data_IF_250912012125
#
_entry.id   IF_250912012125
#
_cell.length_a   1.000
_cell.length_b   1.000
_cell.length_c   1.000
_cell.angle_alpha   90.00
_cell.angle_beta   90.00
_cell.angle_gamma   90.00
#
_symmetry.space_group_name_H-M   'P 1'
#
loop_
_entity.id
_entity.type
_entity.pdbx_description
1 polymer ?
#
# COMPACT_ATOMS: atom_id res chain seq x y z
N UNK A 1 -38.69 3.49 27.16
CA UNK A 1 -38.05 5.04 26.82
C UNK A 1 -37.07 4.34 25.91
N UNK A 2 -37.38 4.40 24.64
CA UNK A 2 -36.91 3.79 23.29
C UNK A 2 -35.31 4.35 23.18
N UNK A 3 -34.43 3.87 23.13
CA UNK A 3 -33.08 4.63 22.88
C UNK A 3 -32.59 4.37 21.13
N UNK A 4 -32.10 5.59 20.50
CA UNK A 4 -32.14 5.51 19.12
C UNK A 4 -31.34 5.02 18.52
N UNK A 5 -31.43 3.99 17.68
CA UNK A 5 -30.24 2.97 16.91
C UNK A 5 -29.30 4.25 16.39
N UNK A 6 -28.15 4.44 16.86
CA UNK A 6 -27.12 5.29 15.89
C UNK A 6 -26.48 4.87 14.75
N UNK A 7 -27.35 5.07 13.46
CA UNK A 7 -26.88 4.54 12.17
C UNK A 7 -25.04 4.75 11.88
N UNK A 8 -24.66 3.78 12.04
CA UNK A 8 -23.44 3.29 11.10
C UNK A 8 -23.17 4.30 9.97
N UNK A 9 -22.17 5.43 9.57
CA UNK A 9 -22.21 5.89 8.39
C UNK A 9 -21.75 4.92 7.57
N UNK A 10 -22.51 4.78 6.65
CA UNK A 10 -21.84 3.76 5.86
C UNK A 10 -21.42 4.39 4.89
N UNK A 11 -19.67 3.37 4.79
CA UNK A 11 -19.04 3.31 3.97
C UNK A 11 -19.31 3.26 2.55
N UNK A 12 -19.84 3.68 1.45
CA UNK A 12 -20.21 3.42 -0.13
C UNK A 12 -18.77 2.64 -0.33
N UNK A 13 -19.52 1.46 -1.05
CA UNK A 13 -18.14 0.64 -1.41
C UNK A 13 -17.70 1.31 -2.58
N UNK A 14 -16.93 1.37 -2.46
CA UNK A 14 -15.57 0.99 -4.01
C UNK A 14 -16.53 0.34 -5.16
N UNK A 15 -16.84 1.63 -6.03
CA UNK A 15 -17.12 0.37 -7.21
C UNK A 15 -16.61 -0.72 -7.73
N UNK A 16 -15.06 -0.66 -7.84
CA UNK A 16 -14.45 -2.26 -7.57
C UNK A 16 -14.75 -3.15 -6.62
N UNK A 17 -15.51 -3.21 -5.24
CA UNK A 17 -15.66 -4.23 -4.20
C UNK A 17 -16.73 -5.22 -4.81
N UNK A 18 -17.65 -4.30 -5.41
CA UNK A 18 -19.10 -5.07 -6.28
C UNK A 18 -18.28 -6.07 -7.64
N UNK A 19 -18.17 -5.16 -8.33
CA UNK A 19 -17.26 -5.88 -9.50
C UNK A 19 -16.57 -6.94 -8.97
N UNK A 20 -15.33 -6.85 -8.25
CA UNK A 20 -14.60 -7.85 -7.66
C UNK A 20 -15.67 -9.36 -6.86
N UNK A 21 -16.64 -8.70 -6.41
CA UNK A 21 -17.91 -9.83 -5.98
C UNK A 21 -18.39 -10.73 -6.91
N UNK A 22 -19.14 -9.65 -7.73
CA UNK A 22 -19.71 -10.45 -8.63
C UNK A 22 -18.73 -11.55 -9.66
N UNK A 23 -17.57 -10.76 -10.09
CA UNK A 23 -16.44 -11.89 -10.59
C UNK A 23 -15.99 -12.90 -10.00
N UNK A 24 -16.39 -13.14 -8.47
CA UNK A 24 -15.93 -13.85 -8.11
C UNK A 24 -17.16 -15.62 -7.80
N UNK A 25 -18.20 -14.65 -7.72
CA UNK A 25 -19.52 -15.58 -7.82
C UNK A 25 -19.62 -15.96 -8.74
N UNK A 26 -19.17 -15.63 -10.58
CA UNK A 26 -19.14 -15.73 -11.66
C UNK A 26 -17.63 -16.64 -12.11
N UNK A 27 -17.14 -17.44 -11.13
CA UNK A 27 -16.32 -18.01 -10.71
C UNK A 27 -16.73 -19.49 -11.43
N UNK A 28 -16.65 -20.49 -12.08
CA UNK A 28 -16.73 -21.83 -12.52
C UNK A 28 -16.05 -22.56 -11.25
N UNK A 29 -17.34 -23.34 -10.40
CA UNK A 29 -16.70 -24.00 -9.43
C UNK A 29 -16.02 -25.01 -9.26
N UNK A 30 -15.04 -25.65 -10.26
CA UNK A 30 -13.67 -25.91 -10.31
C UNK A 30 -12.72 -25.05 -9.89
N UNK A 31 -12.44 -23.69 -10.10
CA UNK A 31 -12.01 -22.88 -9.80
C UNK A 31 -11.96 -22.42 -8.40
N UNK A 32 -12.89 -22.47 -7.83
CA UNK A 32 -13.41 -22.32 -6.33
C UNK A 32 -12.97 -23.29 -5.61
N UNK A 33 -12.75 -24.73 -6.15
CA UNK A 33 -12.21 -25.86 -5.57
C UNK A 33 -10.57 -25.68 -5.24
N UNK A 34 -10.33 -25.72 -6.51
CA UNK A 34 -8.82 -25.33 -6.95
C UNK A 34 -8.20 -24.10 -5.99
N UNK A 35 -8.67 -22.94 -5.66
CA UNK A 35 -8.41 -22.04 -4.93
C UNK A 35 -8.66 -22.46 -3.39
N UNK A 36 -9.88 -22.96 -3.10
CA UNK A 36 -10.16 -23.56 -1.62
C UNK A 36 -8.86 -24.96 -1.27
N UNK A 37 -8.54 -25.80 -2.67
CA UNK A 37 -6.97 -26.55 -2.36
C UNK A 37 -5.62 -25.87 -1.86
N UNK A 38 -5.62 -24.69 -2.85
CA UNK A 38 -4.12 -23.96 -2.78
C UNK A 38 -3.81 -23.01 -1.25
N UNK A 39 -5.03 -22.71 -0.76
CA UNK A 39 -5.37 -22.26 0.50
C UNK A 39 -5.12 -23.03 1.74
N UNK A 40 -5.41 -24.71 1.85
CA UNK A 40 -5.14 -25.35 2.86
C UNK A 40 -3.85 -26.15 2.27
N UNK A 41 -3.22 -26.14 1.12
CA UNK A 41 -1.83 -26.20 1.09
C UNK A 41 -1.11 -25.18 1.77
N UNK A 42 -1.30 -23.95 1.80
CA UNK A 42 -0.69 -23.09 1.98
C UNK A 42 -0.58 -22.03 1.33
N UNK A 43 -0.28 -22.56 -0.23
CA UNK A 43 0.27 -21.60 -1.55
C UNK A 43 -0.71 -20.20 -1.46
N UNK A 44 -1.66 -19.48 -0.61
CA UNK A 44 -1.90 -18.06 -1.03
C UNK A 44 -1.33 -17.53 -1.06
N UNK A 45 -1.15 -16.01 -1.20
CA UNK A 45 -0.06 -15.43 -0.82
C UNK A 45 -0.46 -14.38 0.58
N UNK A 46 0.27 -14.06 1.59
CA UNK A 46 -0.55 -13.62 2.84
C UNK A 46 -1.58 -13.20 2.88
N UNK A 47 -0.93 -11.56 2.42
CA UNK A 47 -2.04 -10.30 2.20
C UNK A 47 -3.06 -10.21 1.91
N UNK A 48 -3.07 -11.16 0.64
CA UNK A 48 -4.55 -11.33 0.12
C UNK A 48 -5.44 -12.30 0.64
N UNK A 49 -4.72 -13.29 0.76
CA UNK A 49 -5.27 -14.42 1.61
C UNK A 49 -5.89 -13.75 3.40
N UNK A 50 -4.99 -12.89 3.42
CA UNK A 50 -5.66 -12.30 5.10
C UNK A 50 -6.56 -11.10 5.07
N UNK A 51 -6.34 -10.08 3.63
CA UNK A 51 -7.77 -9.37 3.54
C UNK A 51 -9.29 -9.94 3.36
N UNK A 52 -8.70 -10.57 2.41
CA UNK A 52 -9.86 -12.05 2.46
C UNK A 52 -10.76 -12.18 3.77
N UNK A 53 -10.07 -13.06 4.12
CA UNK A 53 -9.97 -13.59 5.71
C UNK A 53 -11.21 -12.36 6.79
N UNK A 54 -10.32 -11.52 6.49
CA UNK A 54 -10.85 -9.97 7.42
C UNK A 54 -12.24 -9.94 7.03
N UNK A 55 -12.31 -9.58 5.50
CA UNK A 55 -13.52 -8.94 4.92
C UNK A 55 -14.39 -9.94 4.39
N UNK A 56 -14.53 -11.56 5.09
CA UNK A 56 -15.47 -12.43 4.90
C UNK A 56 -16.64 -12.66 6.32
N UNK A 57 -15.09 -12.32 7.88
CA UNK A 57 -15.19 -12.25 9.09
C UNK A 57 -16.70 -11.81 9.36
N UNK A 58 -17.89 -12.31 9.75
CA UNK A 58 -18.83 -11.19 10.36
C UNK A 58 -19.07 -11.66 11.97
N UNK A 59 -18.78 -12.48 12.44
CA UNK A 59 -19.01 -12.39 13.87
C UNK A 59 -17.46 -12.72 14.46
N UNK A 60 -17.35 -12.19 15.77
CA UNK A 60 -16.28 -12.26 16.57
C UNK A 60 -15.86 -13.88 16.51
N UNK A 61 -14.84 -13.66 15.67
CA UNK A 61 -13.47 -14.64 15.70
C UNK A 61 -11.85 -14.06 15.94
N UNK A 62 -11.55 -15.05 16.89
CA UNK A 62 -10.00 -15.21 17.01
C UNK A 62 -9.44 -16.12 15.46
N UNK A 63 -8.49 -15.52 14.89
CA UNK A 63 -7.76 -16.16 13.59
C UNK A 63 -6.36 -16.31 14.29
N UNK A 64 -5.79 -17.74 13.97
CA UNK A 64 -4.01 -17.75 14.38
C UNK A 64 -4.19 -18.26 13.19
N UNK A 65 -3.06 -17.30 12.93
CA UNK A 65 -1.98 -17.07 11.36
C UNK A 65 -0.41 -17.80 11.38
N UNK A 66 -0.62 -19.16 10.63
CA UNK A 66 0.56 -20.18 11.04
C UNK A 66 1.34 -19.68 9.88
N UNK A 67 2.48 -19.79 9.63
CA UNK A 67 3.36 -20.10 9.12
C UNK A 67 3.91 -21.38 8.77
N UNK A 68 4.08 -22.25 7.59
CA UNK A 68 3.94 -23.70 8.25
C UNK A 68 3.53 -24.16 8.82
N UNK A 69 3.83 -24.78 10.06
CA UNK A 69 2.85 -25.49 10.96
C UNK A 69 3.06 -24.25 12.85
N UNK A 70 4.01 -23.65 12.83
CA UNK A 70 4.43 -22.65 13.70
C UNK A 70 3.22 -21.25 13.80
N UNK A 71 2.20 -21.13 14.67
CA UNK A 71 1.74 -20.20 14.91
C UNK A 71 2.82 -18.84 14.89
N UNK A 72 2.12 -17.98 14.30
CA UNK A 72 3.22 -16.66 13.72
C UNK A 72 2.52 -15.62 14.12
N UNK A 73 0.85 -15.80 14.41
CA UNK A 73 0.22 -14.47 14.80
C UNK A 73 -0.82 -15.01 15.03
N UNK A 74 -1.79 -14.16 15.80
CA UNK A 74 -2.92 -13.82 15.82
C UNK A 74 -3.91 -12.96 15.77
N UNK A 75 -4.96 -13.27 15.20
CA UNK A 75 -6.12 -11.84 15.01
C UNK A 75 -6.92 -11.96 15.45
N UNK A 76 -7.43 -10.82 15.98
CA UNK A 76 -9.28 -10.32 15.98
C UNK A 76 -9.71 -9.59 15.28
N UNK A 77 -11.12 -10.63 14.45
CA UNK A 77 -11.66 -9.62 13.50
C UNK A 77 -13.28 -10.08 13.76
N UNK A 78 -14.45 -9.33 13.41
CA UNK A 78 -15.62 -8.87 13.93
C UNK A 78 -16.25 -7.72 13.03
N UNK A 79 -16.94 -8.25 12.05
CA UNK A 79 -17.85 -6.91 11.79
C UNK A 79 -17.20 -6.43 10.63
N UNK A 80 -16.44 -7.87 9.64
CA UNK A 80 -15.38 -7.29 8.36
C UNK A 80 -14.25 -6.74 8.68
N UNK A 81 -14.06 -6.05 10.26
CA UNK A 81 -13.08 -5.43 10.78
C UNK A 81 -11.75 -6.09 11.26
N UNK A 82 -10.51 -5.68 10.94
CA UNK A 82 -9.53 -6.05 12.17
C UNK A 82 -9.64 -5.24 13.33
N UNK A 83 -9.67 -6.12 14.65
CA UNK A 83 -9.65 -5.16 16.08
C UNK A 83 -8.09 -5.40 16.98
N UNK A 84 -7.28 -6.73 16.19
CA UNK A 84 -6.60 -6.50 17.11
C UNK A 84 -5.77 -7.99 16.48
N UNK A 85 -4.04 -7.14 16.31
CA UNK A 85 -3.00 -8.45 15.57
C UNK A 85 -1.98 -8.33 16.96
N UNK A 86 -1.58 -9.69 17.17
CA UNK A 86 -0.61 -10.00 18.36
C UNK A 86 0.73 -10.93 17.10
N UNK A 87 1.65 -10.89 17.22
CA UNK A 87 2.92 -11.33 16.24
C UNK A 87 3.76 -11.98 17.72
N UNK A 88 3.92 -13.39 17.67
CA UNK A 88 4.83 -14.02 18.40
C UNK A 88 4.46 -14.17 20.03
N UNK A 89 2.88 -14.07 20.30
CA UNK A 89 2.57 -14.87 21.70
C UNK A 89 2.82 -13.55 22.75
N UNK A 90 3.48 -12.44 22.00
CA UNK A 90 3.44 -11.43 23.33
C UNK A 90 2.00 -10.06 22.41
N UNK A 91 1.31 -10.68 23.22
CA UNK A 91 -0.15 -9.31 23.33
C UNK A 91 0.83 -8.36 23.59
N UNK A 92 1.71 -7.41 22.28
CA UNK A 92 1.48 -5.75 22.65
C UNK A 92 0.63 -5.26 23.06
N UNK A 93 0.04 -4.86 23.83
CA UNK A 93 -0.99 -4.40 24.70
C UNK A 93 -0.67 -2.73 24.60
N UNK A 94 -0.11 -2.41 23.65
CA UNK A 94 -1.08 -1.14 23.14
C UNK A 94 -1.97 -0.76 23.06
N UNK A 95 -2.74 0.07 23.90
CA UNK A 95 -4.43 0.86 23.16
C UNK A 95 -4.09 1.29 21.59
N UNK A 96 -4.94 -0.04 20.92
CA UNK A 96 -5.28 0.13 19.49
C UNK A 96 -5.96 1.24 19.55
N UNK A 97 -4.99 2.24 18.58
CA UNK A 97 -5.71 3.54 18.15
C UNK A 97 -6.79 4.04 18.19
N UNK A 98 -7.93 4.25 18.40
CA UNK A 98 -9.49 4.64 18.35
C UNK A 98 -9.47 5.24 17.23
N UNK A 99 -8.51 5.60 16.70
CA UNK A 99 -8.76 5.86 14.81
C UNK A 99 -8.60 5.25 13.83
N UNK A 100 -9.68 4.54 13.25
CA UNK A 100 -9.61 3.44 12.18
C UNK A 100 -8.18 3.98 11.31
N UNK A 101 -7.68 4.79 10.48
CA UNK A 101 -6.53 5.09 9.84
C UNK A 101 -5.05 4.95 10.81
N UNK A 102 -5.43 5.39 12.01
CA UNK A 102 -3.53 5.10 12.67
C UNK A 102 -3.60 3.51 13.06
N UNK A 103 -4.89 3.02 13.69
CA UNK A 103 -5.03 1.22 13.55
C UNK A 103 -4.63 0.45 12.05
N UNK A 104 -4.73 1.05 10.64
CA UNK A 104 -4.73 0.29 9.72
C UNK A 104 -3.25 0.50 9.32
N UNK A 105 -2.33 1.92 9.50
CA UNK A 105 -0.99 2.11 10.00
C UNK A 105 -0.67 0.78 10.88
N UNK A 106 -0.70 0.71 12.30
CA UNK A 106 -0.02 0.07 13.07
C UNK A 106 -0.36 -1.41 12.58
N UNK A 107 -1.08 -2.02 11.95
CA UNK A 107 -1.77 -3.35 11.55
C UNK A 107 -1.00 -3.52 10.35
N UNK A 108 -0.67 -2.86 9.14
CA UNK A 108 -0.23 -3.17 8.30
C UNK A 108 1.69 -3.06 8.25
N UNK A 109 1.48 -2.03 9.28
CA UNK A 109 3.68 -2.07 9.86
C UNK A 109 3.81 -3.31 10.51
N UNK A 110 2.63 -4.02 10.85
CA UNK A 110 2.98 -5.59 11.70
C UNK A 110 2.84 -6.36 10.91
N UNK A 111 1.97 -6.22 9.76
CA UNK A 111 1.78 -7.58 8.76
C UNK A 111 2.84 -7.35 8.20
N UNK A 112 3.34 -6.55 7.42
CA UNK A 112 4.83 -6.31 6.97
C UNK A 112 6.22 -7.46 7.52
N UNK A 113 5.99 -6.99 9.05
CA UNK A 113 7.31 -7.54 9.93
C UNK A 113 6.75 -9.00 9.31
N UNK A 114 5.80 -9.69 9.54
CA UNK A 114 5.36 -11.18 9.35
C UNK A 114 5.63 -11.37 7.76
N UNK A 115 5.55 -10.96 6.56
CA UNK A 115 5.12 -11.32 5.65
C UNK A 115 6.93 -11.23 5.06
N UNK A 116 8.02 -10.09 5.68
CA UNK A 116 9.39 -10.35 5.54
C UNK A 116 9.53 -11.80 6.54
N UNK A 117 9.26 -12.39 7.22
CA UNK A 117 8.99 -13.88 8.00
C UNK A 117 9.17 -14.64 7.02
N UNK A 118 7.53 -14.87 6.11
CA UNK A 118 7.08 -15.43 5.52
C UNK A 118 7.78 -15.92 4.57
N UNK A 119 8.56 -15.68 3.91
CA UNK A 119 9.41 -15.41 2.74
C UNK A 119 9.15 -16.65 1.76
N UNK A 120 9.56 -18.15 2.26
CA UNK A 120 9.46 -19.35 1.57
C UNK A 120 8.38 -20.59 2.33
N UNK A 121 7.54 -20.08 3.68
CA UNK A 121 6.75 -21.28 3.85
C UNK A 121 5.65 -20.67 3.50
N UNK A 122 4.38 -21.92 3.19
CA UNK A 122 3.12 -21.66 2.97
C UNK A 122 2.18 -21.22 4.81
N UNK A 123 1.14 -20.56 4.43
CA UNK A 123 0.41 -20.06 5.42
C UNK A 123 -0.86 -20.76 5.43
N UNK A 124 -1.18 -20.71 6.85
CA UNK A 124 -2.56 -21.27 6.90
C UNK A 124 -2.97 -20.41 8.13
N UNK A 125 -4.55 -20.43 8.21
CA UNK A 125 -5.48 -20.03 9.07
C UNK A 125 -6.17 -21.08 10.28
N UNK A 126 -6.22 -20.87 11.38
CA UNK A 126 -7.12 -21.51 12.23
C UNK A 126 -7.40 -20.50 12.73
N UNK A 127 -9.37 -21.05 12.94
CA UNK A 127 -10.04 -20.17 13.30
C UNK A 127 -10.97 -20.21 14.76
N UNK A 128 -11.04 -19.98 15.76
CA UNK A 128 -12.00 -19.78 16.55
C UNK A 128 -13.22 -19.04 17.32
N UNK A 129 -14.32 -19.07 17.77
CA UNK A 129 -15.35 -18.30 17.95
C UNK A 129 -14.34 -17.37 19.32
N UNK A 130 -14.37 -16.09 19.10
CA UNK A 130 -14.09 -15.29 20.37
C UNK A 130 -14.99 -14.27 21.00
N UNK A 131 -14.70 -13.69 22.03
CA UNK A 131 -15.51 -12.23 22.70
C UNK A 131 -15.52 -11.30 21.67
N UNK A 132 -16.68 -10.68 21.36
CA UNK A 132 -16.55 -9.49 20.92
C UNK A 132 -15.11 -8.11 21.27
N UNK A 133 -14.33 -7.89 20.61
CA UNK A 133 -13.16 -7.05 21.13
C UNK A 133 -13.95 -5.80 21.67
N UNK A 134 -13.48 -5.07 22.94
CA UNK A 134 -14.02 -3.99 23.54
C UNK A 134 -12.97 -2.95 23.39
N UNK A 135 -13.54 -1.56 22.99
CA UNK A 135 -12.44 -0.52 23.14
C UNK A 135 -10.70 -0.78 22.31
N UNK A 136 -10.87 -1.83 21.12
CA UNK A 136 -9.92 -1.66 20.06
C UNK A 136 -10.17 -0.75 19.03
N UNK A 137 -9.24 0.13 19.08
CA UNK A 137 -9.61 0.50 17.66
C UNK A 137 -9.16 -0.31 16.05
N UNK A 138 -10.58 -0.29 15.39
CA UNK A 138 -10.23 -1.39 14.32
C UNK A 138 -10.42 -0.42 12.71
N UNK A 139 -10.09 -1.54 12.19
CA UNK A 139 -10.47 -0.62 10.52
C UNK A 139 -10.51 -2.17 9.36
N UNK A 140 -11.50 -1.88 8.45
CA UNK A 140 -11.75 -2.65 7.55
C UNK A 140 -10.24 -3.07 6.73
N UNK A 141 -10.84 -4.33 6.06
CA UNK A 141 -9.78 -4.94 5.00
C UNK A 141 -9.58 -3.76 3.67
N UNK A 142 -10.47 -2.72 3.49
CA UNK A 142 -9.91 -1.91 2.09
C UNK A 142 -8.94 -0.69 3.24
N UNK A 143 -9.17 -0.53 4.50
CA UNK A 143 -8.20 0.65 5.01
C UNK A 143 -6.85 -0.01 5.31
N UNK A 144 -6.76 -1.32 5.78
CA UNK A 144 -5.86 -1.77 6.18
C UNK A 144 -4.79 -2.41 4.65
N UNK A 145 -5.22 -2.81 3.50
CA UNK A 145 -5.10 -2.33 2.14
C UNK A 145 -4.20 -1.59 1.83
N UNK A 146 -4.93 -0.19 1.74
CA UNK A 146 -5.14 1.69 1.67
C UNK A 146 -3.06 1.64 2.30
N UNK A 147 -3.49 1.30 3.76
CA UNK A 147 -2.40 1.73 4.53
C UNK A 147 -0.87 0.26 4.33
N UNK A 148 -1.24 -0.79 3.88
CA UNK A 148 -0.16 -1.55 3.22
C UNK A 148 0.50 -0.87 1.79
N UNK A 149 -0.57 -0.14 1.29
CA UNK A 149 -0.32 -0.15 -0.10
C UNK A 149 1.16 1.34 0.32
N UNK A 150 0.55 2.24 1.09
CA UNK A 150 0.89 3.48 1.49
C UNK A 150 2.55 2.83 1.84
N UNK A 151 2.45 2.16 3.03
CA UNK A 151 4.09 2.12 2.86
C UNK A 151 4.53 0.91 2.33
N UNK A 152 4.39 0.40 1.55
CA UNK A 152 4.98 0.21 0.36
C UNK A 152 5.32 0.88 -0.66
N UNK A 153 5.16 1.87 -0.98
CA UNK A 153 5.69 3.27 -1.58
C UNK A 153 7.21 3.35 -1.47
N UNK A 154 7.97 3.61 -2.10
CA UNK A 154 9.33 3.93 -2.50
C UNK A 154 8.77 5.31 -1.67
N UNK A 155 10.25 5.78 -1.39
CA UNK A 155 10.36 7.64 -0.92
C UNK A 155 9.65 8.05 -2.28
N UNK A 156 10.05 8.01 -3.45
CA UNK A 156 9.55 9.03 -4.86
C UNK A 156 8.00 8.35 -5.11
N UNK A 157 7.43 6.70 -4.55
CA UNK A 157 6.01 6.93 -4.57
C UNK A 157 5.65 7.46 -3.79
N UNK A 158 5.96 8.06 -2.87
CA UNK A 158 5.10 8.97 -1.26
C UNK A 158 5.13 10.26 -2.54
N UNK A 159 6.57 10.75 -2.90
CA UNK A 159 6.58 12.29 -3.50
C UNK A 159 5.65 12.47 -4.69
N UNK A 160 5.51 11.15 -5.18
CA UNK A 160 4.63 11.24 -6.59
C UNK A 160 3.03 11.39 -6.13
N UNK A 161 2.73 10.78 -4.69
CA UNK A 161 0.94 10.70 -4.14
C UNK A 161 1.16 11.70 -4.05
N UNK A 162 1.80 12.99 -3.29
CA UNK A 162 1.85 14.09 -2.62
C UNK A 162 2.01 15.09 -3.82
N UNK A 163 2.18 14.68 -4.72
CA UNK A 163 1.92 15.67 -6.22
C UNK A 163 0.83 15.78 -6.95
N UNK A 164 -0.14 14.84 -6.57
CA UNK A 164 -0.60 13.57 -7.64
C UNK A 164 -2.10 15.02 -8.30
N UNK A 165 -2.20 15.86 -7.07
CA UNK A 165 -3.44 16.72 -6.94
C UNK A 165 -3.01 18.02 -7.88
N UNK A 166 -1.90 18.26 -7.89
CA UNK A 166 -0.71 19.67 -8.53
C UNK A 166 -0.32 19.09 -9.67
N UNK A 167 0.05 18.12 -9.67
CA UNK A 167 1.14 17.87 -10.98
C UNK A 167 0.05 18.28 -12.00
N UNK A 168 0.44 18.49 -13.36
CA UNK A 168 0.03 18.61 -14.58
C UNK A 168 0.21 17.28 -15.03
N UNK A 169 1.48 16.55 -15.14
CA UNK A 169 1.78 15.25 -15.40
C UNK A 169 2.53 14.26 -14.95
N UNK A 170 2.96 13.63 -14.93
CA UNK A 170 4.20 12.82 -14.17
C UNK A 170 4.70 11.57 -14.86
N UNK A 171 5.65 10.57 -14.93
CA UNK A 171 6.04 9.93 -15.10
C UNK A 171 7.42 9.30 -13.96
N UNK A 172 6.88 8.18 -13.47
CA UNK A 172 7.30 7.15 -12.22
C UNK A 172 7.69 6.24 -12.83
N UNK A 173 9.51 5.98 -13.25
CA UNK A 173 9.87 4.52 -13.14
C UNK A 173 10.23 4.03 -11.85
N UNK A 174 9.75 2.53 -11.65
CA UNK A 174 10.02 2.15 -10.46
C UNK A 174 11.40 1.38 -10.06
N UNK A 175 12.06 0.68 -8.91
CA UNK A 175 13.18 0.32 -9.35
C UNK A 175 13.20 -1.08 -10.12
N UNK A 176 14.26 -1.78 -10.43
CA UNK A 176 14.25 -2.70 -11.34
C UNK A 176 13.46 -2.69 -12.82
N UNK A 177 13.07 -4.37 -13.58
CA UNK A 177 12.25 -4.14 -14.69
C UNK A 177 10.88 -3.86 -15.09
N UNK A 178 10.44 -3.03 -13.88
CA UNK A 178 8.89 -2.60 -13.95
C UNK A 178 8.63 -1.31 -14.86
N UNK A 179 8.01 -1.54 -15.72
CA UNK A 179 7.52 -0.85 -16.29
C UNK A 179 7.29 0.82 -15.58
N UNK A 180 7.49 1.72 -17.17
CA UNK A 180 7.12 3.26 -15.97
C UNK A 180 5.86 3.24 -16.02
N UNK A 181 5.69 4.11 -15.33
CA UNK A 181 3.87 4.22 -14.82
C UNK A 181 3.41 5.89 -15.11
N UNK A 182 2.62 6.58 -15.79
CA UNK A 182 2.52 7.53 -16.27
C UNK A 182 1.29 8.78 -16.15
N UNK A 183 0.73 9.61 -16.41
CA UNK A 183 -0.21 10.15 -15.80
C UNK A 183 -0.08 11.41 -16.86
N UNK A 184 -1.56 11.87 -17.27
CA UNK A 184 -1.66 13.66 -17.50
C UNK A 184 -2.14 13.82 -19.71
N UNK A 185 -1.62 14.54 -19.69
CA UNK A 185 -2.17 15.30 -21.39
C UNK A 185 -0.63 14.56 -22.07
N UNK A 186 -0.73 14.39 -23.18
CA UNK A 186 -0.12 13.79 -24.22
C UNK A 186 0.94 14.34 -24.41
N UNK A 187 0.53 15.72 -24.70
CA UNK A 187 2.01 16.69 -24.87
C UNK A 187 3.05 16.94 -23.65
N UNK A 188 2.54 17.05 -22.51
CA UNK A 188 3.60 16.96 -21.34
C UNK A 188 4.35 15.48 -20.86
N UNK A 189 3.42 14.47 -21.46
CA UNK A 189 3.98 13.41 -21.30
C UNK A 189 5.36 13.10 -22.43
N UNK A 190 4.90 13.51 -23.64
CA UNK A 190 6.30 14.04 -24.41
C UNK A 190 7.60 14.49 -24.10
N UNK A 191 7.36 15.91 -23.57
CA UNK A 191 7.87 16.38 -23.09
C UNK A 191 8.79 15.83 -21.75
N UNK A 192 8.17 15.07 -20.94
CA UNK A 192 8.97 14.29 -19.24
C UNK A 192 9.38 12.63 -20.26
N UNK A 193 8.94 12.40 -21.24
CA UNK A 193 9.84 11.46 -21.56
C UNK A 193 11.04 12.01 -22.54
N UNK A 194 11.11 13.26 -23.28
CA UNK A 194 12.71 13.54 -24.03
C UNK A 194 13.69 13.86 -22.64
N UNK A 195 13.27 14.53 -21.38
CA UNK A 195 13.91 14.60 -20.32
C UNK A 195 14.14 13.38 -19.49
N UNK A 196 13.46 11.95 -19.74
CA UNK A 196 13.74 10.74 -19.31
C UNK A 196 15.10 10.49 -20.47
N UNK A 197 14.87 10.33 -21.29
CA UNK A 197 15.91 10.11 -22.49
C UNK A 197 17.66 10.56 -22.08
N UNK A 198 17.25 12.19 -22.12
CA UNK A 198 18.31 12.37 -21.30
C UNK A 198 18.87 12.11 -20.05
N UNK A 199 18.47 11.72 -18.96
CA UNK A 199 18.92 11.15 -18.22
C UNK A 199 19.56 10.15 -18.46
N UNK A 200 18.62 9.01 -18.63
CA UNK A 200 19.42 7.81 -19.80
C UNK A 200 20.72 7.74 -20.15
N UNK A 201 21.07 8.89 -21.11
CA UNK A 201 21.74 9.09 -22.00
C UNK A 201 23.21 9.39 -21.21
N UNK A 202 22.59 10.24 -20.49
CA UNK A 202 23.77 10.89 -19.36
C UNK A 202 24.65 9.51 -18.56
N UNK A 203 23.74 8.60 -18.02
CA UNK A 203 23.76 7.63 -17.15
C UNK A 203 24.86 6.69 -17.75
N UNK A 204 24.87 6.60 -19.32
CA UNK A 204 25.34 5.59 -20.06
C UNK A 204 26.66 6.16 -20.35
N UNK A 205 27.37 7.25 -20.18
CA UNK A 205 28.57 8.09 -20.55
C UNK A 205 29.92 7.71 -19.43
N UNK A 206 31.12 6.83 -19.67
CA UNK A 206 32.12 6.24 -18.78
C UNK A 206 32.89 7.11 -18.35
N UNK A 207 32.62 8.41 -18.20
CA UNK A 207 33.38 9.57 -17.92
C UNK A 207 32.80 10.54 -16.62
N UNK A 208 31.67 10.64 -16.69
CA UNK A 208 31.11 11.81 -14.97
C UNK A 208 31.56 11.19 -14.02
N UNK A 209 32.39 11.82 -13.20
CA UNK A 209 32.23 11.95 -11.69
C UNK A 209 30.47 11.14 -10.91
N UNK A 210 30.68 10.10 -10.90
CA UNK A 210 29.49 9.54 -10.03
C UNK A 210 29.37 9.94 -8.94
N UNK A 211 28.10 10.56 -8.60
CA UNK A 211 27.92 11.18 -7.20
C UNK A 211 27.42 9.33 -6.75
N UNK A 212 27.79 8.93 -5.14
CA UNK A 212 27.56 7.91 -4.63
C UNK A 212 25.99 7.14 -4.91
N UNK A 213 25.73 5.78 -5.57
CA UNK A 213 24.28 5.71 -5.85
C UNK A 213 23.40 5.30 -4.57
N UNK A 214 23.65 5.51 -3.35
CA UNK A 214 22.57 5.85 -3.02
C UNK A 214 22.89 7.22 -2.44
N UNK A 215 22.34 8.62 -2.58
CA UNK A 215 22.10 10.09 -2.19
C UNK A 215 21.01 10.16 -3.16
N UNK A 216 19.44 10.64 -2.61
CA UNK A 216 18.80 11.16 -3.16
C UNK A 216 18.95 12.15 -3.35
N UNK A 217 18.46 12.58 -5.56
CA UNK A 217 18.90 13.58 -5.66
C UNK A 217 17.34 14.49 -6.62
N UNK A 218 17.30 15.77 -6.34
CA UNK A 218 16.11 16.17 -6.76
C UNK A 218 16.49 17.22 -7.95
N UNK A 219 16.62 17.72 -9.18
CA UNK A 219 16.36 18.61 -9.84
C UNK A 219 15.26 19.33 -10.32
N UNK A 220 15.49 20.70 -10.07
CA UNK A 220 14.31 21.68 -10.51
C UNK A 220 14.86 22.45 -11.47
N UNK A 221 14.04 21.97 -12.82
CA UNK A 221 14.50 22.70 -14.17
C UNK A 221 13.17 23.53 -14.32
N UNK A 222 13.47 24.84 -14.78
CA UNK A 222 12.61 25.77 -15.08
C UNK A 222 12.43 25.53 -16.80
N UNK A 223 11.44 25.19 -17.59
CA UNK A 223 11.28 24.92 -18.79
C UNK A 223 10.00 26.15 -19.02
N UNK A 224 9.68 26.86 -18.50
CA UNK A 224 9.08 28.19 -19.14
C UNK A 224 8.02 28.65 -17.83
N UNK A 225 7.84 29.91 -18.09
CA UNK A 225 7.29 31.27 -16.86
C UNK A 225 6.48 30.01 -15.57
N UNK A 226 6.03 29.04 -16.68
CA UNK A 226 4.45 28.56 -16.42
C UNK A 226 4.35 27.14 -15.80
N UNK A 227 5.66 26.65 -15.95
CA UNK A 227 5.68 24.78 -16.00
C UNK A 227 7.54 24.86 -15.34
N UNK A 228 7.08 24.22 -14.21
CA UNK A 228 8.24 23.66 -14.17
C UNK A 228 8.53 22.46 -13.93
N UNK A 229 9.70 21.52 -14.24
CA UNK A 229 9.99 19.99 -14.17
C UNK A 229 10.72 19.70 -12.95
N UNK A 230 10.37 18.67 -12.23
CA UNK A 230 10.77 18.63 -11.07
C UNK A 230 11.29 16.57 -11.31
N UNK A 231 13.04 16.41 -10.91
CA UNK A 231 13.30 15.43 -11.42
C UNK A 231 13.50 14.94 -9.75
N UNK A 232 13.10 13.41 -9.71
CA UNK A 232 13.57 13.37 -8.34
C UNK A 232 13.79 11.39 -8.99
N UNK A 233 15.38 11.73 -8.09
CA UNK A 233 15.74 9.50 -8.34
C UNK A 233 16.24 9.58 -7.02
N UNK A 234 16.01 7.84 -6.66
CA UNK A 234 16.65 7.72 -5.25
C UNK A 234 17.05 6.60 -5.53
N UNK A 235 18.27 5.43 -5.21
CA UNK A 235 18.33 4.29 -5.82
C UNK A 235 18.44 4.09 -7.41
N UNK A 236 17.72 3.68 -7.94
CA UNK A 236 17.27 2.62 -9.09
C UNK A 236 15.78 3.38 -9.10
N UNK A 237 15.20 4.24 -8.60
CA UNK A 237 13.93 5.01 -9.00
C UNK A 237 14.57 6.63 -9.86
N UNK A 238 13.41 6.69 -10.63
CA UNK A 238 13.04 8.01 -10.96
C UNK A 238 11.90 8.53 -11.04
N UNK A 239 11.60 9.69 -10.87
CA UNK A 239 10.09 10.08 -10.67
C UNK A 239 10.69 11.78 -11.42
N UNK A 240 9.64 11.86 -12.51
CA UNK A 240 9.68 12.98 -13.31
C UNK A 240 8.12 13.75 -13.53
N UNK A 241 8.04 14.44 -12.97
CA UNK A 241 7.04 15.62 -12.45
C UNK A 241 6.86 16.85 -13.01
N UNK A 242 5.98 17.57 -14.22
CA UNK A 242 5.14 18.78 -14.84
C UNK A 242 4.56 19.36 -13.71
N UNK A 243 4.47 20.52 -13.66
CA UNK A 243 4.34 21.41 -12.04
C UNK A 243 4.30 22.83 -12.39
N UNK A 244 3.07 23.12 -12.12
CA UNK A 244 2.87 24.33 -12.00
C UNK A 244 3.91 25.41 -11.21
N UNK A 245 4.17 26.45 -11.46
CA UNK A 245 5.46 27.46 -10.25
C UNK A 245 5.03 27.13 -8.62
N UNK A 246 3.89 27.83 -8.37
CA UNK A 246 2.92 27.52 -6.65
C UNK A 246 2.99 26.25 -6.27
N UNK A 247 3.52 25.16 -7.22
CA UNK A 247 3.36 23.42 -6.63
C UNK A 247 4.32 23.56 -6.00
N UNK A 248 5.65 23.77 -6.40
CA UNK A 248 7.19 23.91 -6.08
C UNK A 248 7.51 23.77 -4.90
N UNK A 249 7.17 24.77 -4.14
CA UNK A 249 7.68 24.92 -2.37
C UNK A 249 7.00 24.06 -1.61
N UNK A 250 5.61 23.30 -1.65
CA UNK A 250 5.09 22.74 -0.78
C UNK A 250 5.69 20.89 -1.33
N UNK A 251 6.16 20.77 -2.10
CA UNK A 251 6.72 19.43 -3.02
C UNK A 251 8.57 19.27 -2.32
N UNK A 252 9.28 20.16 -2.44
CA UNK A 252 10.66 20.32 -1.66
C UNK A 252 10.48 20.28 -0.49
N UNK A 253 9.35 21.06 0.39
CA UNK A 253 9.38 20.55 1.85
C UNK A 253 8.90 19.06 2.17
N UNK A 254 8.09 18.38 1.21
CA UNK A 254 7.60 16.54 1.31
C UNK A 254 8.83 15.93 1.12
N UNK A 255 9.75 16.82 -0.14
CA UNK A 255 10.81 15.98 -0.50
C UNK A 255 12.30 16.02 0.85
N UNK A 256 12.09 17.15 1.45
CA UNK A 256 13.12 17.45 2.31
C UNK A 256 12.50 16.58 4.17
N UNK A 257 11.43 16.66 4.02
CA UNK A 257 10.73 15.53 5.40
C UNK A 257 11.07 13.71 4.71
N UNK A 258 11.47 13.81 3.32
CA UNK A 258 11.13 12.21 3.68
C UNK A 258 13.04 11.88 3.25
N UNK A 259 13.92 13.15 2.67
CA UNK A 259 15.42 12.53 2.61
C UNK A 259 16.20 13.55 3.38
N UNK A 260 15.86 14.13 4.51
CA UNK A 260 16.50 15.15 5.75
C UNK A 260 17.25 14.37 6.72
#
# INVERSE_FOLDING_TARGET
>A
MTSPARQLPGAKPAPDALHQALRQLAQPVQALTAQAQRAAAGQEPLLPALLREIGETVLPREITLCIGQTPAAVLTAAHRRLAGLSLGGTAEAGAAPEDPAAAARLFAARLRRLEAQAASAGITFRRRPCAAPQGAGSCTAAQLQEALAAASRSPLGTLRSAAAAQALAWIHCPAGAQAPVSGGPAPLLQQLQAVRSAFAASAARPGSARMPAHRPDCLLLPVSPNLRILAAAHEDELLLLALPPGAVPGLIETWDALFS
#
